data_IF_395417739755
#
_entry.id   IF_395417739755
#
_cell.length_a   1.000
_cell.length_b   1.000
_cell.length_c   1.000
_cell.angle_alpha   90.00
_cell.angle_beta   90.00
_cell.angle_gamma   90.00
#
_symmetry.space_group_name_H-M   'P 1'
#
loop_
_entity.id
_entity.type
_entity.pdbx_description
1 polymer ?
2 non-polymer ?
3 non-polymer ?
4 water ?
#
# COMPACT_ATOMS: atom_id res chain seq x y z
N UNK A 26 8.60 20.81 -7.37
CA UNK A 26 8.42 19.86 -6.21
C UNK A 26 8.39 20.56 -4.83
N UNK A 27 7.27 20.45 -4.13
CA UNK A 27 6.98 21.26 -2.94
C UNK A 27 6.75 20.38 -1.72
N UNK A 28 7.37 20.74 -0.61
CA UNK A 28 7.22 20.02 0.65
C UNK A 28 6.25 20.82 1.50
N UNK A 29 5.08 20.28 1.79
CA UNK A 29 4.05 21.00 2.55
C UNK A 29 3.99 20.43 3.94
N UNK A 30 4.40 21.22 4.93
CA UNK A 30 4.41 20.72 6.30
C UNK A 30 3.00 20.55 6.85
N UNK A 31 2.80 19.46 7.57
CA UNK A 31 1.52 19.16 8.16
C UNK A 31 1.60 19.38 9.66
N UNK A 32 2.45 18.61 10.33
CA UNK A 32 2.54 18.63 11.79
C UNK A 32 3.48 17.54 12.22
N UNK A 33 3.85 17.55 13.49
CA UNK A 33 4.84 16.61 13.99
C UNK A 33 4.22 15.25 14.23
N UNK A 34 4.90 14.19 13.79
CA UNK A 34 4.45 12.83 14.01
C UNK A 34 5.46 11.98 14.72
N UNK A 35 4.99 10.87 15.23
CA UNK A 35 5.86 9.89 15.84
C UNK A 35 6.94 9.47 14.86
N UNK A 36 8.17 9.37 15.34
CA UNK A 36 9.33 9.09 14.49
C UNK A 36 10.24 7.94 14.93
N UNK A 37 9.98 7.38 16.11
CA UNK A 37 10.87 6.35 16.70
C UNK A 37 10.69 4.97 16.11
N UNK A 38 9.61 4.79 15.38
CA UNK A 38 9.39 3.64 14.48
C UNK A 38 8.89 4.16 13.16
N UNK A 39 8.87 3.28 12.17
CA UNK A 39 8.36 3.61 10.85
C UNK A 39 6.84 3.49 10.72
N UNK A 40 6.11 3.46 11.83
CA UNK A 40 4.65 3.21 11.78
C UNK A 40 3.85 4.17 10.90
N UNK A 41 4.29 5.42 10.80
CA UNK A 41 3.58 6.39 9.94
C UNK A 41 3.96 6.27 8.48
N UNK A 42 5.03 5.54 8.18
CA UNK A 42 5.68 5.60 6.88
C UNK A 42 6.00 4.22 6.34
N UNK A 43 4.97 3.41 6.16
CA UNK A 43 5.15 2.10 5.59
C UNK A 43 4.47 2.07 4.24
N UNK A 44 4.92 1.12 3.44
CA UNK A 44 4.44 1.05 2.08
C UNK A 44 2.98 0.60 2.01
N UNK A 45 2.48 0.03 3.09
CA UNK A 45 1.19 -0.61 3.10
C UNK A 45 0.13 0.23 3.81
N UNK A 46 0.40 1.52 4.03
CA UNK A 46 -0.66 2.43 4.45
C UNK A 46 -1.53 2.75 3.25
N UNK A 47 -2.79 2.28 3.32
CA UNK A 47 -3.75 2.33 2.22
C UNK A 47 -5.07 2.89 2.74
N UNK A 48 -5.19 4.21 2.93
CA UNK A 48 -4.22 5.21 2.59
C UNK A 48 -3.75 5.99 3.81
N UNK A 49 -2.61 6.62 3.65
CA UNK A 49 -2.15 7.66 4.60
C UNK A 49 -2.68 9.03 4.18
N UNK A 50 -2.93 9.18 2.87
CA UNK A 50 -3.24 10.43 2.24
C UNK A 50 -4.25 10.16 1.17
N UNK A 51 -5.35 10.91 1.16
CA UNK A 51 -6.34 10.69 0.15
C UNK A 51 -7.10 11.97 -0.19
N UNK A 52 -7.32 12.17 -1.48
CA UNK A 52 -8.10 13.32 -1.96
C UNK A 52 -9.52 12.92 -2.29
N UNK A 53 -10.45 13.82 -2.02
CA UNK A 53 -11.78 13.73 -2.57
C UNK A 53 -12.21 15.13 -2.93
N UNK A 54 -12.63 15.32 -4.18
CA UNK A 54 -13.06 16.63 -4.68
C UNK A 54 -11.83 17.53 -4.65
N UNK A 55 -11.97 18.68 -4.00
CA UNK A 55 -10.84 19.61 -3.85
C UNK A 55 -10.17 19.56 -2.48
N UNK A 56 -10.41 18.52 -1.68
CA UNK A 56 -9.81 18.42 -0.34
C UNK A 56 -8.93 17.19 -0.24
N UNK A 57 -7.86 17.30 0.53
CA UNK A 57 -6.98 16.16 0.78
C UNK A 57 -6.96 15.89 2.27
N UNK A 58 -6.96 14.62 2.62
CA UNK A 58 -7.06 14.15 4.01
C UNK A 58 -5.81 13.34 4.30
N UNK A 59 -5.37 13.45 5.53
CA UNK A 59 -4.17 12.78 5.98
C UNK A 59 -4.41 12.17 7.34
N UNK A 60 -3.64 11.14 7.66
CA UNK A 60 -3.69 10.59 8.98
C UNK A 60 -2.30 10.11 9.38
N UNK A 61 -2.01 10.22 10.66
CA UNK A 61 -0.73 9.77 11.19
C UNK A 61 -0.83 9.75 12.71
N UNK A 62 0.13 9.08 13.34
CA UNK A 62 0.27 9.15 14.78
C UNK A 62 1.17 10.30 15.15
N UNK A 63 0.74 11.12 16.12
CA UNK A 63 1.59 12.21 16.60
C UNK A 63 2.67 11.69 17.53
N UNK A 64 3.51 12.59 18.06
CA UNK A 64 4.60 12.21 18.96
C UNK A 64 4.19 11.42 20.19
N UNK A 65 2.96 11.60 20.64
CA UNK A 65 2.43 10.90 21.82
C UNK A 65 1.63 9.67 21.48
N UNK A 66 1.54 9.33 20.19
CA UNK A 66 0.91 8.08 19.80
C UNK A 66 -0.54 8.23 19.48
N UNK A 67 -1.07 9.47 19.48
CA UNK A 67 -2.47 9.67 19.10
C UNK A 67 -2.62 9.71 17.61
N UNK A 68 -3.71 9.11 17.16
CA UNK A 68 -4.16 9.22 15.79
C UNK A 68 -4.63 10.63 15.55
N UNK A 69 -3.96 11.30 14.61
CA UNK A 69 -4.30 12.62 14.15
C UNK A 69 -4.89 12.51 12.76
N UNK A 70 -5.94 13.29 12.52
CA UNK A 70 -6.55 13.46 11.19
C UNK A 70 -6.34 14.88 10.76
N UNK A 71 -6.07 15.05 9.48
CA UNK A 71 -5.94 16.36 8.90
C UNK A 71 -6.63 16.49 7.59
N UNK A 72 -6.95 17.72 7.23
CA UNK A 72 -7.46 18.00 5.93
C UNK A 72 -7.03 19.38 5.46
N UNK A 73 -6.98 19.54 4.14
CA UNK A 73 -6.72 20.84 3.54
C UNK A 73 -7.47 20.93 2.23
N UNK A 74 -7.62 22.15 1.74
CA UNK A 74 -7.90 22.33 0.33
C UNK A 74 -6.63 22.01 -0.42
N UNK A 75 -6.75 21.28 -1.53
CA UNK A 75 -5.60 20.97 -2.37
C UNK A 75 -4.81 22.21 -2.80
N UNK A 76 -5.49 23.31 -3.06
CA UNK A 76 -4.77 24.58 -3.31
C UNK A 76 -3.73 24.84 -2.22
N UNK A 77 -4.26 24.89 -1.01
CA UNK A 77 -3.64 25.53 0.12
C UNK A 77 -2.52 24.72 0.76
N UNK A 78 -1.70 25.41 1.53
CA UNK A 78 -0.74 24.78 2.42
C UNK A 78 -1.23 24.74 3.86
N UNK A 79 -2.46 25.20 4.11
CA UNK A 79 -3.03 25.32 5.42
C UNK A 79 -3.82 24.06 5.76
N UNK A 80 -3.31 23.28 6.70
CA UNK A 80 -3.98 22.07 7.17
C UNK A 80 -4.80 22.38 8.40
N UNK A 81 -5.97 21.75 8.48
CA UNK A 81 -6.70 21.66 9.73
C UNK A 81 -6.48 20.28 10.31
N UNK A 82 -5.97 20.23 11.54
CA UNK A 82 -5.61 19.02 12.21
C UNK A 82 -6.49 18.77 13.39
N UNK A 83 -6.83 17.50 13.60
CA UNK A 83 -7.57 17.12 14.79
C UNK A 83 -6.94 15.88 15.39
N UNK A 84 -6.54 15.98 16.63
CA UNK A 84 -6.13 14.82 17.39
C UNK A 84 -7.39 14.07 17.79
N UNK A 85 -7.44 12.78 17.50
CA UNK A 85 -8.61 12.00 17.85
C UNK A 85 -8.52 11.45 19.28
N UNK A 86 -9.53 10.70 19.68
CA UNK A 86 -9.56 10.02 20.96
C UNK A 86 -8.67 8.77 21.00
N UNK A 87 -8.13 8.32 19.86
CA UNK A 87 -7.46 7.05 19.80
C UNK A 87 -5.95 7.15 19.82
N UNK A 88 -5.31 6.28 20.57
CA UNK A 88 -3.88 6.14 20.64
C UNK A 88 -3.53 4.80 20.00
N UNK A 89 -2.39 4.69 19.34
CA UNK A 89 -2.00 3.43 18.75
C UNK A 89 -0.73 2.94 19.43
N UNK A 90 -0.46 1.64 19.29
CA UNK A 90 0.78 1.04 19.75
C UNK A 90 1.90 1.39 18.74
N UNK A 91 2.34 2.62 18.80
CA UNK A 91 3.32 3.14 17.85
C UNK A 91 4.70 2.51 17.94
N UNK A 92 4.99 1.82 19.05
CA UNK A 92 6.23 1.08 19.19
C UNK A 92 6.34 -0.11 18.23
N UNK A 93 5.23 -0.52 17.63
CA UNK A 93 5.22 -1.62 16.69
C UNK A 93 4.86 -1.06 15.32
N UNK A 94 5.80 -1.12 14.38
CA UNK A 94 5.64 -0.52 13.09
C UNK A 94 4.57 -1.18 12.23
N UNK A 95 4.05 -2.33 12.64
CA UNK A 95 2.94 -2.96 11.98
C UNK A 95 1.62 -2.21 12.15
N UNK A 96 1.54 -1.40 13.21
CA UNK A 96 0.26 -0.94 13.77
C UNK A 96 -0.21 0.34 13.10
N UNK A 97 -0.17 0.31 11.78
CA UNK A 97 -0.41 1.46 10.93
C UNK A 97 -1.87 1.91 10.96
N UNK A 98 -2.08 3.10 10.41
CA UNK A 98 -3.38 3.64 10.11
C UNK A 98 -3.61 3.61 8.60
N UNK A 99 -4.76 3.09 8.19
CA UNK A 99 -5.30 3.24 6.85
C UNK A 99 -6.64 3.99 6.88
N UNK A 100 -6.77 4.92 5.95
CA UNK A 100 -7.96 5.75 5.81
C UNK A 100 -8.40 5.78 4.36
N UNK A 101 -9.68 6.08 4.23
CA UNK A 101 -10.27 6.31 2.93
C UNK A 101 -11.55 7.09 3.14
N UNK A 102 -11.97 7.82 2.11
CA UNK A 102 -13.30 8.40 2.16
C UNK A 102 -14.20 7.65 1.23
N UNK A 103 -15.45 7.44 1.64
CA UNK A 103 -16.45 6.89 0.76
C UNK A 103 -17.09 7.97 -0.11
N UNK A 104 -18.00 7.55 -0.96
CA UNK A 104 -18.69 8.40 -1.94
C UNK A 104 -19.44 9.56 -1.36
N UNK A 105 -19.86 9.42 -0.11
CA UNK A 105 -20.58 10.47 0.58
C UNK A 105 -19.69 11.36 1.41
N UNK A 106 -18.37 11.10 1.39
CA UNK A 106 -17.38 11.91 2.08
C UNK A 106 -17.08 11.51 3.50
N UNK A 107 -17.69 10.44 4.00
CA UNK A 107 -17.37 9.95 5.33
C UNK A 107 -15.97 9.34 5.25
N UNK A 108 -15.18 9.68 6.25
CA UNK A 108 -13.88 9.04 6.49
C UNK A 108 -14.07 7.69 7.15
N UNK A 109 -13.30 6.72 6.69
CA UNK A 109 -13.25 5.40 7.27
C UNK A 109 -11.81 5.22 7.69
N UNK A 110 -11.63 4.78 8.90
CA UNK A 110 -10.30 4.69 9.52
C UNK A 110 -10.18 3.33 10.12
N UNK A 111 -9.03 2.70 9.92
CA UNK A 111 -8.73 1.46 10.56
C UNK A 111 -7.27 1.48 10.97
N UNK A 112 -7.00 1.05 12.18
CA UNK A 112 -5.70 1.36 12.75
C UNK A 112 -5.31 0.43 13.87
N UNK A 113 -4.01 0.41 14.11
CA UNK A 113 -3.43 -0.09 15.35
C UNK A 113 -3.60 -1.61 15.54
N UNK A 114 -3.27 -2.38 14.49
CA UNK A 114 -3.35 -3.83 14.57
C UNK A 114 -2.02 -4.51 14.36
N UNK A 115 -1.82 -5.56 15.13
CA UNK A 115 -0.80 -6.56 14.83
C UNK A 115 -1.29 -7.87 15.40
N UNK A 116 -2.32 -8.39 14.75
CA UNK A 116 -3.03 -9.57 15.21
C UNK A 116 -3.98 -9.26 16.33
N UNK A 117 -4.76 -8.21 16.18
CA UNK A 117 -5.68 -7.69 17.17
C UNK A 117 -7.07 -7.56 16.62
N UNK A 118 -8.05 -7.45 17.52
CA UNK A 118 -9.43 -7.26 17.12
C UNK A 118 -9.52 -5.97 16.27
N UNK A 119 -10.37 -6.03 15.25
CA UNK A 119 -10.57 -4.92 14.33
C UNK A 119 -10.85 -3.59 15.06
N UNK A 120 -10.03 -2.59 14.78
CA UNK A 120 -10.23 -1.21 15.12
C UNK A 120 -10.63 -0.44 13.85
N UNK A 121 -11.89 -0.06 13.81
CA UNK A 121 -12.47 0.58 12.67
C UNK A 121 -13.51 1.60 13.15
N UNK A 122 -13.50 2.78 12.56
CA UNK A 122 -14.57 3.72 12.83
C UNK A 122 -14.70 4.67 11.68
N UNK A 123 -15.86 5.31 11.68
CA UNK A 123 -16.22 6.28 10.68
C UNK A 123 -16.25 7.70 11.27
N UNK A 124 -16.08 8.69 10.40
CA UNK A 124 -16.36 10.07 10.82
C UNK A 124 -17.87 10.20 11.12
N UNK A 125 -18.17 11.15 11.98
CA UNK A 125 -19.57 11.38 12.42
C UNK A 125 -20.39 12.09 11.35
N UNK A 126 -19.70 12.75 10.43
CA UNK A 126 -20.32 13.40 9.29
C UNK A 126 -19.33 13.43 8.11
N UNK A 127 -19.84 13.66 6.90
CA UNK A 127 -18.95 13.75 5.75
C UNK A 127 -17.91 14.82 5.93
N UNK A 128 -16.68 14.57 5.49
CA UNK A 128 -15.63 15.60 5.40
C UNK A 128 -15.25 16.22 6.73
N UNK A 129 -15.52 15.51 7.82
CA UNK A 129 -15.30 15.99 9.15
C UNK A 129 -14.31 15.13 9.93
N UNK A 130 -13.41 15.79 10.64
CA UNK A 130 -12.35 15.16 11.40
C UNK A 130 -12.78 14.85 12.81
N UNK A 131 -13.78 14.03 12.92
CA UNK A 131 -14.31 13.64 14.17
C UNK A 131 -14.74 12.18 13.99
N UNK A 132 -14.14 11.30 14.74
CA UNK A 132 -14.46 9.94 14.62
C UNK A 132 -15.43 9.38 15.65
N UNK A 133 -16.31 8.53 15.18
CA UNK A 133 -17.21 7.81 16.05
C UNK A 133 -16.51 6.73 16.83
N UNK A 134 -17.30 5.92 17.50
CA UNK A 134 -16.77 4.81 18.25
C UNK A 134 -16.35 3.69 17.34
N UNK A 135 -15.47 2.84 17.85
CA UNK A 135 -15.07 1.63 17.15
C UNK A 135 -16.26 0.73 16.88
N UNK A 136 -16.32 0.22 15.67
CA UNK A 136 -17.41 -0.66 15.31
C UNK A 136 -16.92 -1.85 14.52
N UNK A 137 -17.71 -2.92 14.53
CA UNK A 137 -17.40 -4.02 13.61
C UNK A 137 -17.77 -3.66 12.17
N UNK A 138 -17.28 -4.47 11.25
CA UNK A 138 -17.74 -4.37 9.86
C UNK A 138 -18.82 -5.37 9.67
N UNK A 139 -18.44 -6.64 9.69
CA UNK A 139 -19.40 -7.73 9.62
C UNK A 139 -19.51 -8.46 10.94
N UNK A 140 -18.59 -8.21 11.87
CA UNK A 140 -18.49 -9.03 13.07
C UNK A 140 -18.03 -10.47 12.91
N UNK A 141 -17.67 -10.88 11.70
CA UNK A 141 -17.18 -12.24 11.47
C UNK A 141 -15.68 -12.22 11.18
N UNK A 142 -14.96 -13.04 11.94
CA UNK A 142 -13.51 -13.16 11.80
C UNK A 142 -12.78 -11.82 11.83
N UNK A 143 -13.14 -10.99 12.82
CA UNK A 143 -12.56 -9.70 13.02
C UNK A 143 -11.74 -9.65 14.29
N UNK A 144 -11.33 -10.81 14.82
CA UNK A 144 -10.62 -10.87 16.10
C UNK A 144 -9.10 -10.87 15.97
N UNK A 145 -8.60 -11.07 14.76
CA UNK A 145 -7.15 -11.11 14.53
C UNK A 145 -6.80 -10.48 13.19
N UNK A 146 -6.57 -9.18 13.23
CA UNK A 146 -6.39 -8.35 12.08
C UNK A 146 -4.97 -7.82 12.06
N UNK A 147 -4.39 -7.83 10.87
CA UNK A 147 -3.17 -7.09 10.58
C UNK A 147 -3.37 -6.49 9.19
N UNK A 148 -2.74 -5.35 8.93
CA UNK A 148 -2.68 -4.73 7.59
C UNK A 148 -4.04 -4.36 7.01
N UNK A 149 -4.76 -3.47 7.69
CA UNK A 149 -6.00 -2.97 7.09
C UNK A 149 -5.70 -2.15 5.87
N UNK A 150 -6.51 -2.32 4.82
CA UNK A 150 -6.38 -1.52 3.61
C UNK A 150 -7.73 -1.19 3.05
N UNK A 151 -7.91 0.08 2.67
CA UNK A 151 -9.11 0.49 2.00
C UNK A 151 -8.84 0.81 0.55
N UNK A 152 -9.85 0.59 -0.28
CA UNK A 152 -9.81 0.97 -1.67
C UNK A 152 -11.17 1.48 -2.08
N UNK A 153 -11.21 2.52 -2.89
CA UNK A 153 -12.51 2.98 -3.34
C UNK A 153 -12.98 2.15 -4.51
N UNK A 154 -14.29 1.95 -4.59
CA UNK A 154 -14.88 1.21 -5.67
C UNK A 154 -15.78 2.18 -6.41
N UNK A 155 -16.29 1.73 -7.55
CA UNK A 155 -17.30 2.50 -8.29
C UNK A 155 -18.54 2.80 -7.46
N UNK A 156 -19.17 3.93 -7.76
CA UNK A 156 -20.39 4.34 -7.08
C UNK A 156 -20.21 4.80 -5.64
N UNK A 157 -18.99 5.14 -5.24
CA UNK A 157 -18.72 5.59 -3.89
C UNK A 157 -18.57 4.49 -2.84
N UNK A 158 -18.69 3.22 -3.23
CA UNK A 158 -18.49 2.13 -2.31
C UNK A 158 -17.00 1.99 -1.94
N UNK A 159 -16.73 1.17 -0.93
CA UNK A 159 -15.33 0.88 -0.53
C UNK A 159 -15.05 -0.58 -0.48
N UNK A 160 -13.78 -0.90 -0.69
CA UNK A 160 -13.28 -2.23 -0.45
C UNK A 160 -12.41 -2.12 0.79
N UNK A 161 -12.51 -3.12 1.66
CA UNK A 161 -11.58 -3.29 2.78
C UNK A 161 -10.99 -4.66 2.68
N UNK A 162 -9.68 -4.73 2.85
CA UNK A 162 -8.96 -5.98 2.86
C UNK A 162 -8.11 -5.99 4.11
N UNK A 163 -8.04 -7.15 4.73
CA UNK A 163 -7.10 -7.33 5.82
C UNK A 163 -6.57 -8.71 5.87
N UNK A 164 -5.53 -8.86 6.66
CA UNK A 164 -4.91 -10.15 6.89
C UNK A 164 -5.45 -10.71 8.20
N UNK A 165 -6.23 -11.78 8.10
CA UNK A 165 -6.81 -12.40 9.25
C UNK A 165 -5.87 -13.48 9.72
N UNK A 166 -5.50 -13.47 10.98
CA UNK A 166 -4.53 -14.42 11.49
C UNK A 166 -5.15 -15.47 12.37
N UNK A 167 -6.48 -15.49 12.45
CA UNK A 167 -7.17 -16.28 13.46
C UNK A 167 -6.92 -17.77 13.31
N UNK A 168 -6.75 -18.24 12.08
CA UNK A 168 -6.51 -19.65 11.76
C UNK A 168 -5.08 -20.12 12.03
N UNK A 169 -4.17 -19.21 12.35
CA UNK A 169 -2.76 -19.52 12.45
C UNK A 169 -1.92 -19.20 11.22
N UNK A 170 -2.58 -18.81 10.14
CA UNK A 170 -1.95 -18.37 8.92
C UNK A 170 -2.68 -17.11 8.44
N UNK A 171 -1.94 -16.16 7.89
CA UNK A 171 -2.54 -14.95 7.37
C UNK A 171 -3.42 -15.29 6.20
N UNK A 172 -4.65 -14.84 6.25
CA UNK A 172 -5.62 -15.11 5.23
C UNK A 172 -6.24 -13.79 4.79
N UNK A 173 -6.38 -13.63 3.46
CA UNK A 173 -6.97 -12.44 2.88
C UNK A 173 -8.47 -12.43 3.10
N UNK A 174 -8.97 -11.41 3.77
CA UNK A 174 -10.41 -11.22 3.94
C UNK A 174 -10.77 -9.92 3.28
N UNK A 175 -11.83 -9.92 2.50
CA UNK A 175 -12.21 -8.81 1.66
C UNK A 175 -13.69 -8.50 1.90
N UNK A 176 -13.94 -7.26 2.31
CA UNK A 176 -15.28 -6.75 2.49
C UNK A 176 -15.57 -5.63 1.53
N UNK A 177 -16.87 -5.37 1.35
CA UNK A 177 -17.34 -4.22 0.62
C UNK A 177 -18.29 -3.42 1.50
N UNK A 178 -18.17 -2.10 1.40
CA UNK A 178 -19.04 -1.18 2.04
C UNK A 178 -19.98 -0.59 0.99
N UNK A 179 -21.27 -0.79 1.22
CA UNK A 179 -22.29 -0.16 0.43
C UNK A 179 -22.53 1.22 1.02
N UNK A 180 -22.12 2.26 0.30
CA UNK A 180 -22.31 3.62 0.75
C UNK A 180 -23.79 3.96 0.84
N UNK A 181 -24.61 3.38 -0.04
CA UNK A 181 -26.06 3.69 0.00
C UNK A 181 -26.74 3.04 1.22
N UNK A 182 -26.35 1.83 1.58
CA UNK A 182 -26.96 1.17 2.74
C UNK A 182 -26.18 1.39 4.04
N UNK A 183 -24.98 2.00 3.95
CA UNK A 183 -24.12 2.18 5.12
C UNK A 183 -23.85 0.86 5.84
N UNK A 184 -23.46 -0.15 5.07
CA UNK A 184 -23.29 -1.50 5.58
C UNK A 184 -22.13 -2.16 4.90
N UNK A 185 -21.39 -2.96 5.65
CA UNK A 185 -20.33 -3.82 5.13
C UNK A 185 -20.82 -5.22 4.86
N UNK A 186 -20.33 -5.81 3.79
CA UNK A 186 -20.61 -7.17 3.42
C UNK A 186 -19.30 -7.90 3.18
N UNK A 187 -19.27 -9.18 3.55
CA UNK A 187 -18.14 -10.03 3.20
C UNK A 187 -18.20 -10.28 1.71
N UNK A 188 -17.04 -10.17 1.06
CA UNK A 188 -16.93 -10.44 -0.37
C UNK A 188 -16.19 -11.75 -0.58
N UNK A 189 -15.04 -11.89 0.05
CA UNK A 189 -14.26 -13.11 -0.04
C UNK A 189 -13.63 -13.41 1.31
N UNK A 190 -13.82 -14.66 1.73
CA UNK A 190 -13.30 -15.29 2.96
C UNK A 190 -12.07 -16.14 2.59
N UNK A 191 -12.11 -16.70 1.40
CA UNK A 191 -11.17 -17.72 0.95
C UNK A 191 -10.84 -17.39 -0.52
N UNK A 192 -9.95 -16.43 -0.69
CA UNK A 192 -9.54 -15.98 -2.01
C UNK A 192 -8.19 -16.56 -2.43
N UNK A 193 -7.18 -16.38 -1.59
CA UNK A 193 -5.87 -16.96 -1.80
C UNK A 193 -5.76 -18.05 -0.76
N UNK A 194 -5.52 -19.27 -1.22
CA UNK A 194 -5.44 -20.45 -0.38
C UNK A 194 -4.05 -21.10 -0.39
N UNK A 195 -3.39 -21.02 0.75
CA UNK A 195 -2.07 -21.61 0.95
C UNK A 195 -2.11 -23.11 1.23
N UNK A 196 -3.34 -23.63 1.38
CA UNK A 196 -3.64 -25.07 1.54
C UNK A 196 -2.96 -25.67 2.77
N UNK A 197 -2.82 -24.87 3.82
CA UNK A 197 -2.11 -25.24 5.02
C UNK A 197 -0.61 -25.57 4.77
N UNK A 198 -0.07 -25.12 3.66
CA UNK A 198 1.27 -25.51 3.21
C UNK A 198 2.15 -24.27 3.09
N UNK A 199 1.54 -23.14 2.75
CA UNK A 199 2.32 -21.93 2.46
C UNK A 199 1.54 -20.69 2.87
N UNK A 200 2.27 -19.58 2.95
CA UNK A 200 1.74 -18.25 3.18
C UNK A 200 1.71 -17.45 1.89
N UNK A 201 0.93 -16.37 1.93
CA UNK A 201 0.86 -15.39 0.87
C UNK A 201 0.86 -14.01 1.50
N UNK A 202 1.46 -13.07 0.78
CA UNK A 202 1.49 -11.67 1.16
C UNK A 202 1.14 -10.89 -0.07
N UNK A 203 0.15 -10.02 0.09
CA UNK A 203 -0.50 -9.40 -1.06
C UNK A 203 -0.46 -7.88 -1.06
N UNK A 204 -0.79 -7.32 -2.21
CA UNK A 204 -1.12 -5.91 -2.32
C UNK A 204 -2.18 -5.79 -3.38
N UNK A 205 -2.87 -4.65 -3.35
CA UNK A 205 -4.02 -4.39 -4.21
C UNK A 205 -4.03 -2.97 -4.71
N UNK A 206 -4.83 -2.76 -5.74
CA UNK A 206 -5.04 -1.45 -6.30
C UNK A 206 -6.37 -1.50 -7.02
N UNK A 207 -7.16 -0.44 -6.89
CA UNK A 207 -8.37 -0.32 -7.68
C UNK A 207 -8.12 0.74 -8.73
N UNK A 208 -8.35 0.39 -9.99
CA UNK A 208 -8.00 1.26 -11.06
C UNK A 208 -9.15 2.23 -11.38
N UNK A 209 -8.91 3.03 -12.40
CA UNK A 209 -9.87 4.09 -12.81
C UNK A 209 -11.19 3.54 -13.39
N UNK A 210 -11.22 2.26 -13.75
CA UNK A 210 -12.44 1.58 -14.16
C UNK A 210 -13.16 0.91 -13.01
N UNK A 211 -12.59 0.94 -11.80
CA UNK A 211 -13.15 0.25 -10.67
C UNK A 211 -12.79 -1.22 -10.55
N UNK A 212 -11.76 -1.61 -11.30
CA UNK A 212 -11.27 -2.99 -11.30
C UNK A 212 -10.32 -3.16 -10.14
N UNK A 213 -10.51 -4.24 -9.40
CA UNK A 213 -9.63 -4.62 -8.33
C UNK A 213 -8.48 -5.45 -8.87
N UNK A 214 -7.26 -4.99 -8.65
CA UNK A 214 -6.08 -5.76 -9.01
C UNK A 214 -5.45 -6.25 -7.73
N UNK A 215 -4.94 -7.46 -7.78
CA UNK A 215 -4.41 -8.19 -6.63
C UNK A 215 -3.12 -8.86 -7.06
N UNK A 216 -2.05 -8.69 -6.29
CA UNK A 216 -0.85 -9.49 -6.56
C UNK A 216 -0.30 -9.91 -5.27
N UNK A 217 0.52 -10.95 -5.30
CA UNK A 217 1.05 -11.50 -4.07
C UNK A 217 2.27 -12.34 -4.33
N UNK A 218 3.00 -12.58 -3.27
CA UNK A 218 4.09 -13.54 -3.26
C UNK A 218 3.67 -14.65 -2.35
N UNK A 219 4.20 -15.83 -2.64
CA UNK A 219 4.08 -16.94 -1.75
C UNK A 219 5.25 -16.95 -0.80
N UNK A 220 5.08 -17.68 0.30
CA UNK A 220 6.20 -17.97 1.22
C UNK A 220 6.04 -19.37 1.71
N UNK A 221 7.04 -20.22 1.46
CA UNK A 221 6.86 -21.63 1.71
C UNK A 221 6.87 -21.96 3.19
N UNK A 222 7.74 -21.29 3.96
CA UNK A 222 7.84 -21.59 5.39
C UNK A 222 7.50 -20.30 6.12
N UNK A 223 7.90 -20.20 7.38
CA UNK A 223 7.68 -18.95 8.11
C UNK A 223 8.74 -17.93 7.79
N UNK A 224 9.85 -18.36 7.19
CA UNK A 224 11.01 -17.51 7.03
C UNK A 224 10.94 -16.70 5.72
N UNK A 225 11.31 -15.45 5.82
CA UNK A 225 11.26 -14.53 4.69
C UNK A 225 12.04 -15.00 3.46
N UNK A 226 13.11 -15.77 3.65
CA UNK A 226 13.92 -16.20 2.51
C UNK A 226 13.14 -17.19 1.65
N UNK A 227 12.03 -17.74 2.15
CA UNK A 227 11.26 -18.67 1.37
C UNK A 227 10.12 -17.97 0.61
N UNK A 228 10.15 -16.64 0.58
CA UNK A 228 9.30 -15.88 -0.37
C UNK A 228 9.65 -16.35 -1.79
N UNK A 229 8.64 -16.55 -2.62
CA UNK A 229 8.86 -16.82 -4.04
C UNK A 229 7.66 -16.43 -4.88
N UNK A 230 7.97 -16.00 -6.09
CA UNK A 230 7.02 -15.75 -7.17
C UNK A 230 6.16 -14.53 -6.96
N UNK A 231 5.56 -14.09 -8.07
CA UNK A 231 4.61 -13.00 -8.05
C UNK A 231 3.45 -13.49 -8.87
N UNK A 232 2.28 -13.47 -8.24
CA UNK A 232 1.04 -13.89 -8.82
C UNK A 232 0.07 -12.72 -8.89
N UNK A 233 -0.97 -12.91 -9.70
CA UNK A 233 -1.88 -11.86 -10.03
C UNK A 233 -3.29 -12.36 -10.22
N UNK A 234 -4.25 -11.48 -9.85
CA UNK A 234 -5.63 -11.70 -10.18
C UNK A 234 -6.31 -10.34 -10.25
N UNK A 235 -7.40 -10.29 -10.98
CA UNK A 235 -8.23 -9.09 -11.01
C UNK A 235 -9.69 -9.39 -10.94
N UNK A 236 -10.48 -8.42 -10.47
CA UNK A 236 -11.92 -8.57 -10.41
C UNK A 236 -12.55 -7.28 -10.89
N UNK A 237 -13.44 -7.44 -11.85
CA UNK A 237 -14.17 -6.32 -12.39
C UNK A 237 -15.44 -6.04 -11.60
N UNK A 238 -15.92 -7.01 -10.85
CA UNK A 238 -17.23 -6.89 -10.23
C UNK A 238 -17.22 -6.76 -8.71
N UNK A 239 -16.33 -5.92 -8.22
CA UNK A 239 -16.17 -5.70 -6.77
C UNK A 239 -15.89 -7.00 -6.00
N UNK A 240 -15.11 -7.90 -6.60
CA UNK A 240 -14.50 -8.99 -5.88
C UNK A 240 -15.25 -10.30 -5.93
N UNK A 241 -16.31 -10.39 -6.73
CA UNK A 241 -17.13 -11.61 -6.72
C UNK A 241 -16.48 -12.64 -7.62
N UNK A 242 -16.07 -12.23 -8.83
CA UNK A 242 -15.44 -13.12 -9.80
C UNK A 242 -14.07 -12.56 -10.13
N UNK A 243 -13.12 -13.45 -10.42
CA UNK A 243 -11.70 -13.11 -10.55
C UNK A 243 -11.17 -13.71 -11.81
N UNK A 244 -10.27 -12.96 -12.43
CA UNK A 244 -9.72 -13.28 -13.71
C UNK A 244 -8.20 -13.15 -13.68
N UNK A 245 -7.57 -13.85 -14.59
CA UNK A 245 -6.18 -13.66 -14.91
C UNK A 245 -6.02 -12.52 -15.89
N UNK A 246 -4.81 -11.97 -15.97
CA UNK A 246 -4.48 -10.94 -17.00
C UNK A 246 -4.66 -11.49 -18.43
N UNK A 247 -4.50 -12.80 -18.60
CA UNK A 247 -4.68 -13.43 -19.91
C UNK A 247 -6.15 -13.63 -20.26
N UNK A 248 -7.07 -13.27 -19.37
CA UNK A 248 -8.50 -13.24 -19.62
C UNK A 248 -9.25 -14.43 -19.11
N UNK A 249 -8.56 -15.45 -18.63
CA UNK A 249 -9.22 -16.66 -18.11
C UNK A 249 -9.82 -16.42 -16.72
N UNK A 250 -11.00 -16.98 -16.50
CA UNK A 250 -11.63 -16.86 -15.21
C UNK A 250 -10.96 -17.80 -14.21
N UNK A 251 -10.81 -17.35 -12.97
CA UNK A 251 -10.35 -18.25 -11.90
C UNK A 251 -11.48 -19.12 -11.37
N UNK A 252 -11.17 -20.36 -11.08
CA UNK A 252 -12.01 -21.21 -10.22
C UNK A 252 -11.41 -21.02 -8.83
N UNK A 253 -12.16 -20.44 -7.91
CA UNK A 253 -11.66 -20.05 -6.59
C UNK A 253 -11.65 -21.24 -5.64
N UNK A 254 -10.80 -21.24 -4.60
CA UNK A 254 -9.82 -20.22 -4.33
C UNK A 254 -8.58 -20.33 -5.21
N UNK A 255 -7.69 -19.36 -5.10
CA UNK A 255 -6.50 -19.36 -5.95
C UNK A 255 -5.38 -19.99 -5.14
N UNK A 256 -4.80 -21.04 -5.69
CA UNK A 256 -3.77 -21.84 -5.06
C UNK A 256 -2.51 -21.77 -5.85
N UNK A 257 -1.46 -22.35 -5.32
CA UNK A 257 -0.18 -22.42 -6.01
C UNK A 257 -0.33 -22.94 -7.46
N UNK A 258 -1.13 -24.00 -7.61
CA UNK A 258 -1.27 -24.71 -8.88
C UNK A 258 -2.00 -23.93 -9.92
N UNK A 259 -3.01 -23.13 -9.55
CA UNK A 259 -3.83 -22.43 -10.54
C UNK A 259 -3.61 -20.91 -10.62
N UNK A 260 -2.77 -20.34 -9.75
CA UNK A 260 -2.42 -18.93 -9.85
C UNK A 260 -1.79 -18.55 -11.20
N UNK A 261 -2.09 -17.35 -11.63
CA UNK A 261 -1.34 -16.75 -12.70
C UNK A 261 -0.04 -16.19 -12.15
N UNK A 262 1.07 -16.58 -12.79
CA UNK A 262 2.40 -16.16 -12.40
C UNK A 262 2.78 -14.98 -13.26
N UNK A 263 2.87 -13.83 -12.63
CA UNK A 263 3.38 -12.64 -13.24
C UNK A 263 4.87 -12.74 -13.41
N UNK A 264 5.54 -13.38 -12.47
CA UNK A 264 6.97 -13.56 -12.57
C UNK A 264 7.37 -14.72 -11.70
N UNK A 265 8.27 -15.58 -12.17
CA UNK A 265 8.77 -16.68 -11.35
C UNK A 265 10.04 -16.18 -10.71
N UNK A 266 10.08 -16.17 -9.38
CA UNK A 266 11.22 -15.63 -8.65
C UNK A 266 11.41 -16.64 -7.53
N UNK A 267 12.52 -17.38 -7.56
CA UNK A 267 12.65 -18.47 -6.59
C UNK A 267 12.91 -18.07 -5.14
N UNK A 268 12.71 -19.01 -4.22
CA UNK A 268 13.18 -18.81 -2.86
C UNK A 268 14.69 -18.47 -2.87
N UNK A 269 15.10 -17.80 -1.82
CA UNK A 269 16.44 -17.32 -1.60
C UNK A 269 16.88 -16.33 -2.69
N UNK A 270 15.94 -15.47 -3.12
CA UNK A 270 16.24 -14.41 -4.09
C UNK A 270 16.15 -13.01 -3.47
N UNK A 271 16.11 -12.93 -2.13
CA UNK A 271 15.83 -11.68 -1.43
C UNK A 271 14.59 -10.98 -1.98
N UNK A 272 13.59 -11.78 -2.37
CA UNK A 272 12.33 -11.25 -2.79
C UNK A 272 11.59 -10.77 -1.54
N UNK A 273 11.11 -9.54 -1.62
CA UNK A 273 10.42 -8.91 -0.51
C UNK A 273 8.95 -9.20 -0.59
N UNK A 274 8.26 -9.17 0.54
CA UNK A 274 6.79 -9.31 0.61
C UNK A 274 6.15 -7.97 1.02
N UNK A 275 4.92 -7.81 0.54
CA UNK A 275 4.04 -6.71 0.87
C UNK A 275 4.59 -5.41 0.33
N UNK A 276 4.50 -5.24 -0.97
CA UNK A 276 4.97 -4.04 -1.66
C UNK A 276 3.76 -3.26 -2.14
N UNK A 277 3.69 -2.93 -3.42
CA UNK A 277 2.57 -2.20 -3.92
C UNK A 277 2.39 -2.47 -5.38
N UNK A 278 1.28 -2.02 -5.88
CA UNK A 278 0.97 -2.21 -7.24
C UNK A 278 0.10 -1.09 -7.70
N UNK A 279 0.07 -0.91 -8.99
CA UNK A 279 -0.79 0.09 -9.60
C UNK A 279 -1.34 -0.43 -10.91
N UNK A 280 -2.06 0.43 -11.59
CA UNK A 280 -2.56 0.12 -12.91
C UNK A 280 -2.70 1.41 -13.71
N UNK A 281 -2.61 1.27 -15.03
CA UNK A 281 -2.75 2.42 -15.90
C UNK A 281 -4.23 2.59 -16.24
N UNK A 282 -4.53 3.57 -17.07
CA UNK A 282 -5.92 3.86 -17.42
C UNK A 282 -6.52 2.81 -18.35
N UNK A 283 -5.69 1.98 -18.99
CA UNK A 283 -6.17 0.81 -19.76
C UNK A 283 -6.46 -0.41 -18.87
N UNK A 284 -6.31 -0.29 -17.54
CA UNK A 284 -6.50 -1.42 -16.64
C UNK A 284 -5.35 -2.42 -16.63
N UNK A 285 -4.18 -2.02 -17.11
CA UNK A 285 -3.01 -2.89 -17.13
C UNK A 285 -2.26 -2.76 -15.82
N UNK A 286 -1.89 -3.89 -15.20
CA UNK A 286 -1.27 -3.84 -13.88
C UNK A 286 0.25 -3.69 -13.89
N UNK A 287 0.78 -2.99 -12.89
CA UNK A 287 2.18 -2.83 -12.65
C UNK A 287 2.44 -3.16 -11.21
N UNK A 288 3.48 -3.94 -10.94
CA UNK A 288 3.80 -4.38 -9.60
C UNK A 288 5.25 -3.93 -9.34
N UNK A 289 5.49 -3.24 -8.23
CA UNK A 289 6.83 -2.78 -7.92
C UNK A 289 7.33 -3.63 -6.76
N UNK A 290 8.54 -4.16 -6.90
CA UNK A 290 9.15 -4.91 -5.83
C UNK A 290 10.67 -4.90 -5.99
N UNK A 291 11.34 -5.76 -5.23
CA UNK A 291 12.73 -5.97 -5.52
C UNK A 291 13.10 -7.40 -5.24
N UNK A 292 14.16 -7.83 -5.89
CA UNK A 292 14.78 -9.12 -5.63
C UNK A 292 16.18 -9.10 -6.20
N UNK A 293 16.90 -10.19 -5.94
CA UNK A 293 18.26 -10.35 -6.32
C UNK A 293 18.40 -11.44 -7.41
N UNK A 294 19.17 -11.15 -8.45
CA UNK A 294 19.43 -12.14 -9.51
C UNK A 294 20.26 -13.29 -8.94
N UNK A 295 20.15 -14.48 -9.53
CA UNK A 295 20.98 -15.60 -9.04
C UNK A 295 22.49 -15.35 -9.01
N UNK A 296 22.96 -14.59 -9.97
CA UNK A 296 24.39 -14.35 -10.22
C UNK A 296 24.87 -13.05 -9.55
N UNK A 297 24.03 -12.40 -8.75
CA UNK A 297 24.43 -11.15 -8.08
C UNK A 297 24.27 -11.28 -6.57
N UNK A 298 25.01 -10.48 -5.81
CA UNK A 298 24.74 -10.30 -4.38
C UNK A 298 23.85 -9.10 -4.05
N UNK A 299 23.43 -8.35 -5.05
CA UNK A 299 22.82 -7.08 -4.84
C UNK A 299 21.34 -7.09 -5.23
N UNK A 300 20.42 -6.93 -4.26
CA UNK A 300 19.00 -6.82 -4.64
C UNK A 300 18.79 -5.56 -5.45
N UNK A 301 17.87 -5.62 -6.40
CA UNK A 301 17.60 -4.52 -7.30
C UNK A 301 16.11 -4.33 -7.38
N UNK A 302 15.71 -3.09 -7.42
CA UNK A 302 14.33 -2.74 -7.67
C UNK A 302 13.89 -3.19 -9.05
N UNK A 303 12.63 -3.62 -9.11
CA UNK A 303 12.04 -4.20 -10.30
C UNK A 303 10.66 -3.66 -10.53
N UNK A 304 10.23 -3.79 -11.78
CA UNK A 304 8.87 -3.48 -12.14
C UNK A 304 8.42 -4.66 -12.98
N UNK A 305 7.21 -5.13 -12.69
CA UNK A 305 6.64 -6.30 -13.34
C UNK A 305 5.30 -5.80 -13.84
N UNK A 306 5.02 -5.98 -15.12
CA UNK A 306 3.77 -5.40 -15.64
C UNK A 306 3.21 -6.25 -16.76
N UNK A 307 1.91 -6.10 -16.96
CA UNK A 307 1.22 -6.78 -18.03
C UNK A 307 0.62 -5.71 -18.89
N UNK A 308 1.02 -5.71 -20.15
CA UNK A 308 0.64 -4.67 -21.12
C UNK A 308 -0.59 -5.00 -21.96
N UNK A 309 -1.37 -6.00 -21.59
CA UNK A 309 -2.47 -6.47 -22.37
C UNK A 309 -2.15 -7.68 -23.21
N UNK A 310 -0.87 -7.92 -23.43
CA UNK A 310 -0.39 -9.03 -24.20
C UNK A 310 0.39 -10.02 -23.38
N UNK A 311 1.29 -9.56 -22.50
CA UNK A 311 2.17 -10.47 -21.80
C UNK A 311 2.72 -9.80 -20.54
N UNK A 312 3.23 -10.60 -19.64
CA UNK A 312 3.94 -10.12 -18.48
C UNK A 312 5.38 -9.85 -18.86
N UNK A 313 5.91 -8.78 -18.32
CA UNK A 313 7.31 -8.45 -18.50
C UNK A 313 7.83 -8.01 -17.15
N UNK A 314 9.14 -8.03 -17.02
CA UNK A 314 9.80 -7.50 -15.87
C UNK A 314 11.08 -6.76 -16.28
N UNK A 315 11.44 -5.75 -15.50
CA UNK A 315 12.60 -4.96 -15.80
C UNK A 315 13.22 -4.47 -14.49
N UNK A 316 14.53 -4.36 -14.51
CA UNK A 316 15.29 -3.84 -13.42
C UNK A 316 15.20 -2.33 -13.50
N UNK A 317 14.91 -1.71 -12.37
CA UNK A 317 14.72 -0.26 -12.32
C UNK A 317 15.99 0.42 -11.85
N UNK A 318 16.61 -0.18 -10.82
CA UNK A 318 17.75 0.39 -10.17
C UNK A 318 19.08 -0.12 -10.72
N UNK A 319 20.16 0.50 -10.27
CA UNK A 319 21.52 0.10 -10.67
C UNK A 319 22.38 0.15 -9.42
N UNK A 320 21.96 -0.63 -8.44
CA UNK A 320 22.58 -0.65 -7.12
C UNK A 320 23.83 -1.48 -7.10
N UNK A 321 24.67 -1.25 -6.10
CA UNK A 321 25.94 -1.98 -5.96
C UNK A 321 26.16 -2.53 -4.57
N UNK A 322 25.21 -2.32 -3.65
CA UNK A 322 25.42 -2.64 -2.24
C UNK A 322 24.58 -3.84 -1.86
N UNK A 323 25.24 -4.97 -1.54
CA UNK A 323 24.49 -6.12 -1.08
C UNK A 323 23.76 -5.85 0.21
N UNK A 324 22.61 -6.49 0.35
CA UNK A 324 21.99 -6.70 1.64
C UNK A 324 21.18 -7.99 1.57
N UNK A 325 20.76 -8.45 2.73
CA UNK A 325 19.93 -9.65 2.87
C UNK A 325 18.79 -9.41 3.83
N UNK A 326 17.68 -10.07 3.53
CA UNK A 326 16.51 -10.04 4.40
C UNK A 326 16.64 -11.04 5.55
N UNK A 327 17.51 -12.04 5.38
CA UNK A 327 17.60 -13.26 6.21
C UNK A 327 18.12 -13.03 7.62
N UNK A 333 17.25 -2.33 10.12
CA UNK A 333 16.42 -1.64 9.12
C UNK A 333 16.81 -2.20 7.77
N UNK A 334 15.85 -2.52 6.91
CA UNK A 334 16.20 -2.92 5.56
C UNK A 334 16.70 -1.65 4.85
N UNK A 335 17.84 -1.72 4.16
CA UNK A 335 18.48 -0.49 3.64
C UNK A 335 17.85 0.14 2.41
N UNK A 336 16.82 -0.48 1.86
CA UNK A 336 15.99 0.10 0.84
C UNK A 336 14.54 -0.05 1.24
N UNK A 337 13.73 0.89 0.80
CA UNK A 337 12.32 0.87 1.07
C UNK A 337 11.61 0.01 0.03
N UNK A 338 10.48 -0.50 0.43
CA UNK A 338 9.56 -1.06 -0.54
C UNK A 338 8.94 0.09 -1.34
N UNK A 339 8.79 -0.11 -2.64
CA UNK A 339 8.47 1.01 -3.52
C UNK A 339 6.98 1.25 -3.74
N UNK A 340 6.68 2.44 -4.23
CA UNK A 340 5.37 2.81 -4.76
C UNK A 340 5.59 3.28 -6.20
N UNK A 341 4.55 3.16 -6.99
CA UNK A 341 4.59 3.60 -8.37
C UNK A 341 3.30 4.27 -8.74
N UNK A 342 3.40 5.20 -9.68
CA UNK A 342 2.24 5.67 -10.39
C UNK A 342 2.60 5.64 -11.84
N UNK A 343 1.60 5.41 -12.69
CA UNK A 343 1.85 5.29 -14.12
C UNK A 343 0.79 6.02 -14.93
N UNK A 344 1.22 6.62 -16.03
CA UNK A 344 0.32 7.38 -16.94
C UNK A 344 0.76 6.91 -18.31
N UNK A 345 -0.01 5.99 -18.90
CA UNK A 345 0.23 5.50 -20.29
C UNK A 345 1.65 5.02 -20.57
N UNK A 346 2.14 4.11 -19.75
CA UNK A 346 3.52 3.63 -19.89
C UNK A 346 4.61 4.50 -19.28
N UNK A 347 4.33 5.77 -19.01
CA UNK A 347 5.27 6.59 -18.22
C UNK A 347 5.15 6.16 -16.74
N UNK A 348 6.29 5.97 -16.10
CA UNK A 348 6.37 5.44 -14.72
C UNK A 348 7.10 6.41 -13.78
N UNK A 349 6.57 6.62 -12.58
CA UNK A 349 7.27 7.32 -11.50
C UNK A 349 7.36 6.29 -10.40
N UNK A 350 8.57 5.96 -10.05
CA UNK A 350 8.85 4.83 -9.19
C UNK A 350 9.56 5.40 -7.99
N UNK A 351 8.87 5.39 -6.85
CA UNK A 351 9.32 6.08 -5.65
C UNK A 351 9.95 5.08 -4.70
N UNK A 352 11.11 5.43 -4.19
CA UNK A 352 11.86 4.54 -3.33
C UNK A 352 12.75 5.31 -2.38
N UNK A 353 13.53 4.59 -1.59
CA UNK A 353 14.49 5.20 -0.67
C UNK A 353 15.57 4.16 -0.53
N UNK A 354 16.80 4.62 -0.56
CA UNK A 354 17.94 3.69 -0.63
C UNK A 354 19.11 4.29 0.16
N UNK A 355 19.72 3.47 0.99
CA UNK A 355 20.95 3.87 1.68
C UNK A 355 22.06 4.38 0.75
N UNK A 356 22.12 3.89 -0.49
CA UNK A 356 23.12 4.36 -1.48
C UNK A 356 22.90 5.79 -1.87
N UNK A 357 21.68 6.28 -1.71
CA UNK A 357 21.34 7.64 -2.01
C UNK A 357 21.12 8.49 -0.75
N UNK A 358 21.77 8.11 0.37
CA UNK A 358 21.63 8.84 1.63
C UNK A 358 20.25 8.70 2.28
N UNK A 359 19.51 7.66 1.92
CA UNK A 359 18.16 7.41 2.41
C UNK A 359 17.22 8.62 2.22
N UNK A 360 17.39 9.33 1.13
CA UNK A 360 16.48 10.38 0.73
C UNK A 360 15.21 9.76 0.12
N UNK A 361 14.21 10.60 -0.13
CA UNK A 361 13.12 10.19 -1.01
C UNK A 361 13.70 10.26 -2.40
N UNK A 362 13.64 9.15 -3.12
CA UNK A 362 14.16 9.07 -4.50
C UNK A 362 13.08 8.63 -5.44
N UNK A 363 13.29 8.98 -6.71
CA UNK A 363 12.41 8.62 -7.78
C UNK A 363 13.21 8.16 -9.00
N UNK A 364 12.74 7.07 -9.59
CA UNK A 364 13.21 6.57 -10.85
C UNK A 364 12.05 6.85 -11.82
N UNK A 365 12.38 7.47 -12.93
CA UNK A 365 11.38 7.89 -13.87
C UNK A 365 11.74 7.32 -15.22
N UNK A 366 10.76 6.73 -15.90
CA UNK A 366 10.91 6.33 -17.27
C UNK A 366 9.72 6.88 -18.05
N UNK A 367 10.01 7.42 -19.25
CA UNK A 367 9.00 7.83 -20.23
C UNK A 367 8.21 6.63 -20.73
N UNK A 368 8.87 5.48 -20.81
CA UNK A 368 8.27 4.25 -21.26
C UNK A 368 8.80 3.14 -20.38
N UNK A 369 7.90 2.43 -19.72
CA UNK A 369 8.28 1.43 -18.70
C UNK A 369 9.27 0.39 -19.22
N UNK A 370 9.00 -0.17 -20.40
CA UNK A 370 9.78 -1.24 -20.94
C UNK A 370 11.02 -0.78 -21.67
N UNK A 371 10.96 0.38 -22.31
CA UNK A 371 11.98 0.77 -23.27
C UNK A 371 12.70 2.07 -22.99
N UNK A 372 12.20 2.90 -22.07
CA UNK A 372 12.80 4.22 -21.83
C UNK A 372 13.93 4.10 -20.83
N UNK A 373 14.92 4.98 -20.94
CA UNK A 373 15.97 5.06 -19.92
C UNK A 373 15.33 5.45 -18.58
N UNK A 374 15.85 4.89 -17.49
CA UNK A 374 15.47 5.35 -16.17
C UNK A 374 16.31 6.56 -15.80
N UNK A 375 15.66 7.58 -15.27
CA UNK A 375 16.33 8.73 -14.71
C UNK A 375 16.06 8.70 -13.25
N UNK A 376 17.12 8.65 -12.44
CA UNK A 376 16.99 8.58 -11.00
C UNK A 376 17.30 9.94 -10.38
N UNK A 377 16.37 10.48 -9.59
CA UNK A 377 16.57 11.77 -8.92
C UNK A 377 16.16 11.65 -7.47
N UNK A 378 16.69 12.55 -6.64
CA UNK A 378 16.24 12.65 -5.26
C UNK A 378 15.19 13.74 -5.15
N UNK A 379 14.11 13.44 -4.42
CA UNK A 379 13.03 14.40 -4.20
C UNK A 379 13.17 15.17 -2.89
N UNK A 380 13.99 14.66 -1.97
CA UNK A 380 14.34 15.38 -0.75
C UNK A 380 15.84 15.50 -0.74
N UNK A 381 16.33 16.57 -0.12
CA UNK A 381 17.78 16.72 0.10
C UNK A 381 18.21 16.27 1.50
N UNK A 382 17.30 15.64 2.24
CA UNK A 382 17.57 15.14 3.58
C UNK A 382 17.13 13.69 3.66
N UNK A 383 17.77 12.96 4.57
CA UNK A 383 17.47 11.58 4.83
C UNK A 383 16.14 11.43 5.55
N UNK A 384 15.38 10.42 5.12
CA UNK A 384 14.17 10.03 5.78
C UNK A 384 14.26 8.64 6.37
N UNK A 385 15.47 8.07 6.31
CA UNK A 385 15.85 6.82 6.97
C UNK A 385 14.90 5.67 6.80
N UNK A 386 14.08 5.34 7.79
CA UNK A 386 13.21 4.13 7.70
C UNK A 386 11.93 4.33 6.87
N UNK A 387 11.70 5.56 6.41
CA UNK A 387 10.56 5.91 5.57
C UNK A 387 10.40 4.96 4.38
N UNK A 388 9.14 4.58 4.12
CA UNK A 388 8.75 3.95 2.87
C UNK A 388 7.63 4.77 2.30
N UNK A 389 7.52 4.83 0.99
CA UNK A 389 6.48 5.66 0.37
C UNK A 389 5.05 5.19 0.57
N UNK A 390 4.12 6.15 0.72
CA UNK A 390 2.73 5.93 0.41
C UNK A 390 2.27 7.25 -0.16
N UNK A 391 1.27 7.18 -1.03
CA UNK A 391 0.89 8.29 -1.85
C UNK A 391 -0.60 8.43 -1.95
N UNK A 392 -1.01 9.59 -2.42
CA UNK A 392 -2.42 9.88 -2.61
C UNK A 392 -2.91 9.21 -3.90
N UNK A 393 -3.40 7.99 -3.74
CA UNK A 393 -3.78 7.19 -4.92
C UNK A 393 -4.90 7.85 -5.71
N UNK A 394 -5.83 8.47 -4.99
CA UNK A 394 -7.00 9.07 -5.63
C UNK A 394 -6.64 10.36 -6.34
N UNK A 395 -5.70 11.10 -5.78
CA UNK A 395 -5.21 12.30 -6.45
C UNK A 395 -4.52 11.98 -7.77
N UNK A 396 -3.75 10.90 -7.79
CA UNK A 396 -3.13 10.47 -9.01
C UNK A 396 -4.18 10.08 -10.07
N UNK A 397 -5.14 9.25 -9.68
CA UNK A 397 -6.19 8.83 -10.60
C UNK A 397 -7.06 9.97 -11.12
N UNK A 398 -7.34 10.93 -10.26
CA UNK A 398 -8.29 12.00 -10.58
C UNK A 398 -7.61 13.20 -11.26
N UNK A 399 -6.41 13.54 -10.83
CA UNK A 399 -5.73 14.77 -11.28
C UNK A 399 -4.34 14.59 -11.84
N UNK A 400 -3.82 13.37 -11.86
CA UNK A 400 -2.44 13.11 -12.25
C UNK A 400 -1.42 13.98 -11.49
N UNK A 401 -1.67 14.16 -10.21
CA UNK A 401 -0.67 14.77 -9.33
C UNK A 401 -0.21 13.73 -8.36
N UNK A 402 1.12 13.70 -8.17
CA UNK A 402 1.76 12.77 -7.27
C UNK A 402 2.11 13.45 -5.96
N UNK A 403 1.40 13.07 -4.89
CA UNK A 403 1.65 13.54 -3.55
C UNK A 403 2.01 12.37 -2.64
N UNK A 404 3.14 12.53 -1.95
CA UNK A 404 3.68 11.50 -1.07
C UNK A 404 3.59 11.93 0.37
N UNK A 405 3.29 10.97 1.22
CA UNK A 405 3.46 11.12 2.64
C UNK A 405 4.92 10.98 2.98
N UNK A 406 5.52 12.03 3.53
CA UNK A 406 6.94 12.08 3.79
C UNK A 406 7.18 12.47 5.23
N UNK A 407 7.97 11.68 5.93
CA UNK A 407 8.34 11.94 7.29
C UNK A 407 9.61 11.16 7.54
N UNK A 408 10.58 11.80 8.20
CA UNK A 408 11.80 11.15 8.63
C UNK A 408 11.46 10.29 9.85
N UNK A 409 11.61 8.97 9.72
CA UNK A 409 11.37 8.04 10.80
C UNK A 409 12.58 7.14 10.91
N UNK A 410 12.68 6.46 12.03
CA UNK A 410 13.77 5.52 12.31
C UNK A 410 13.21 4.16 12.65
N UNK A 411 14.04 3.15 12.53
CA UNK A 411 13.65 1.78 12.86
C UNK A 411 14.89 0.96 13.26
N UNK A 418 15.37 3.42 19.98
CA UNK A 418 15.73 4.63 19.25
C UNK A 418 15.11 5.86 19.92
N UNK A 419 15.94 6.70 20.54
CA UNK A 419 15.50 8.01 21.04
C UNK A 419 15.56 8.99 19.87
N UNK A 420 14.41 9.53 19.49
CA UNK A 420 14.36 10.42 18.34
C UNK A 420 13.11 11.27 18.46
N UNK A 421 13.27 12.58 18.37
CA UNK A 421 12.16 13.51 18.56
C UNK A 421 11.11 13.32 17.44
N UNK A 422 9.85 13.68 17.71
CA UNK A 422 8.85 13.72 16.66
C UNK A 422 9.32 14.56 15.49
N UNK A 423 9.10 14.09 14.27
CA UNK A 423 9.60 14.77 13.11
C UNK A 423 8.42 15.23 12.33
N UNK A 424 8.57 16.37 11.64
CA UNK A 424 7.47 16.86 10.84
C UNK A 424 7.01 15.87 9.76
N UNK A 425 5.70 15.72 9.67
CA UNK A 425 5.04 15.08 8.53
C UNK A 425 4.89 16.10 7.42
N UNK A 426 5.23 15.71 6.20
CA UNK A 426 5.04 16.54 5.03
C UNK A 426 4.19 15.83 4.02
N UNK A 427 3.51 16.59 3.19
CA UNK A 427 3.08 16.08 1.90
C UNK A 427 4.07 16.65 0.91
N UNK A 428 4.71 15.76 0.17
CA UNK A 428 5.65 16.13 -0.89
C UNK A 428 4.86 16.08 -2.18
N UNK A 429 4.67 17.24 -2.81
CA UNK A 429 4.00 17.38 -4.09
C UNK A 429 5.08 17.30 -5.17
N UNK A 430 5.09 16.24 -5.94
CA UNK A 430 6.20 15.96 -6.84
C UNK A 430 6.04 16.76 -8.15
X LIG B 1 5.79 -7.72 -4.07
X LIG B 1 4.69 -8.48 -3.75
X LIG B 1 6.92 -8.40 -3.39
X LIG B 1 7.69 -9.12 -4.31
X LIG C 1 3.10 5.79 4.72
X LIG C 1 2.52 7.08 4.99
X LIG C 1 4.36 5.86 3.87
X LIG C 1 4.95 7.17 3.74
X LIG D 1 13.82 -19.68 -11.75
X LIG D 1 15.97 -18.48 -11.68
X LIG D 1 15.20 -19.78 -11.44
X LIG D 1 15.13 -17.35 -11.64
X LIG D 1 15.29 -15.04 -11.07
X LIG D 1 15.80 -16.13 -11.98
X LIG D 1 13.99 -14.66 -11.57
X LIG D 1 12.82 -13.48 -13.32
X LIG D 1 14.07 -13.59 -12.46
X LIG D 1 13.17 -12.93 -14.59
X LIG D 1 14.05 -11.77 -14.50
X LIG E 1 7.72 0.93 7.07
X LIG E 1 8.61 -1.07 8.26
X LIG E 1 8.84 0.10 7.32
X LIG E 1 7.23 -1.19 8.61
X LIG E 1 7.22 -3.54 8.23
X LIG E 1 6.83 -2.44 9.19
X LIG E 1 6.31 -4.63 8.22
X LIG E 1 5.55 -6.20 6.62
X LIG E 1 6.76 -5.65 7.34
#
# INVERSE_FOLDING_TARGET
>A
MGSSHHHHHHSSGLVPRGSHMASQQSRLVEVGNGYSQTSVNTTVFRNNSLVTQGDEQYISYYDGDGYLVLGKRKLNSDQWTLQRTQYKGNVKDAHNIISMMLDGDGYLHLSFDHHGHKLNYCRSTAPYTLELGDKEPMTGVDEGNVTYPEFYPLNGGDLLFVYRSGSSGRGNLVMNRYSVKEKKWYRVQDVLIDGEDQRNAYWQLYVDEQGTIHLSWVWRETWHVETNHDLCYARSYDNGVTWYKANGKKYDLPIRYNNAEYACRIPQNSELINQTSMSADASGNPYIATYWRDPDSDVPQYRIVWHDGQMWQNRQVSDRHTPFSLKGGGTKMIPIARPRIVVDGGEIFYIFRDEERGSRVSMAHAQAVGTGKWTITDLTDFAVDAWEPSHDTELWKQKRRLHLFVQHTKQGDGERMVEFAPQPVYVLEVNN
>B hetero
1 EDO C1 O1 C2 O2
>C hetero
1 EDO C1 O1 C2 O2
>D hetero
1 1PE OH3 C13 C23 OH4 C14 C24 OH5 C15 C25 OH6 C26
>E hetero
1 1PE OH3 C13 C23 OH4 C14 C24 OH5 C15 C25
#
